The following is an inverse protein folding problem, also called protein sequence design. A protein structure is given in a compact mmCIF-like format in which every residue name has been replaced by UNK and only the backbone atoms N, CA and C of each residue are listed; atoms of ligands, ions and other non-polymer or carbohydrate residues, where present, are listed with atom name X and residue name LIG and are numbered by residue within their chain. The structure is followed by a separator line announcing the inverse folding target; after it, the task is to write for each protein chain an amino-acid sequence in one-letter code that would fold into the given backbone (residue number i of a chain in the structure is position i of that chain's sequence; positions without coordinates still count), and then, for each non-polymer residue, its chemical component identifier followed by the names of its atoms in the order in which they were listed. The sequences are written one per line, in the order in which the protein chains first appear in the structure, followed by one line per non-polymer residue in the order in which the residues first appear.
data_IF_989718196087
#
_entry.id   IF_989718196087
#
_cell.length_a   1.000
_cell.length_b   1.000
_cell.length_c   1.000
_cell.angle_alpha   90.00
_cell.angle_beta   90.00
_cell.angle_gamma   90.00
#
_symmetry.space_group_name_H-M   'P 1'
#
loop_
_entity.id
_entity.type
_entity.pdbx_description
1 polymer ?
#
# COMPACT_ATOMS: atom_id res chain seq x y z
N UNK A 1 -12.76 5.20 10.09
CA UNK A 1 -11.63 3.96 10.52
C UNK A 1 -11.58 3.24 8.53
N UNK A 2 -9.75 2.79 8.84
CA UNK A 2 -9.25 2.91 7.27
C UNK A 2 -8.66 1.11 7.61
N UNK A 3 -9.82 0.55 7.51
CA UNK A 3 -9.60 -1.00 7.38
C UNK A 3 -8.82 -1.18 6.69
N UNK A 4 -8.44 -2.83 6.48
CA UNK A 4 -7.82 -3.47 5.10
C UNK A 4 -9.05 -3.65 3.75
N UNK A 5 -10.22 -3.61 3.90
CA UNK A 5 -11.40 -3.27 2.56
C UNK A 5 -10.81 -1.58 2.26
N UNK A 6 -10.88 -0.90 3.20
CA UNK A 6 -11.13 0.51 2.67
C UNK A 6 -9.89 0.90 1.75
N UNK A 7 -8.48 0.46 2.58
CA UNK A 7 -7.27 0.50 2.00
C UNK A 7 -7.28 -0.12 0.50
N UNK A 8 -7.99 -1.33 0.45
CA UNK A 8 -8.09 -2.20 -0.75
C UNK A 8 -8.44 -1.64 -1.83
N UNK A 9 -9.72 -0.62 -1.80
CA UNK A 9 -10.04 -0.01 -2.50
C UNK A 9 -9.53 1.04 -2.56
N UNK A 10 -8.98 1.84 -1.74
CA UNK A 10 -8.27 2.76 -2.26
C UNK A 10 -6.91 2.29 -3.38
N UNK A 11 -6.43 1.90 -3.10
CA UNK A 11 -5.60 1.20 -3.91
C UNK A 11 -6.11 0.52 -5.01
N UNK A 12 -7.11 -0.08 -5.41
CA UNK A 12 -7.64 -0.42 -6.47
C UNK A 12 -8.09 1.13 -8.09
N UNK A 13 -9.12 1.84 -6.67
CA UNK A 13 -9.24 3.01 -7.15
C UNK A 13 -7.46 3.85 -7.92
N UNK A 14 -6.88 3.70 -7.00
CA UNK A 14 -5.17 4.25 -7.43
C UNK A 14 -4.60 3.63 -8.81
N UNK A 15 -4.86 2.31 -8.58
CA UNK A 15 -4.45 1.35 -9.84
C UNK A 15 -5.27 1.64 -10.85
N UNK A 16 -6.90 1.82 -11.12
CA UNK A 16 -7.56 2.40 -11.89
C UNK A 16 -7.20 3.73 -12.71
N UNK A 17 -7.17 4.45 -11.70
CA UNK A 17 -6.58 6.01 -12.26
C UNK A 17 -5.20 5.99 -13.31
N UNK A 18 -4.64 4.98 -12.89
CA UNK A 18 -3.31 4.87 -13.30
C UNK A 18 -3.09 4.30 -15.03
N UNK A 19 -4.04 2.86 -14.61
CA UNK A 19 -3.93 1.89 -16.11
C UNK A 19 -4.97 2.50 -17.05
N UNK A 20 -6.18 3.52 -16.61
CA UNK A 20 -7.40 3.61 -17.25
C UNK A 20 -8.50 2.77 -17.40
N UNK A 21 -8.14 1.17 -16.30
CA UNK A 21 -9.04 0.48 -16.50
C UNK A 21 -10.01 0.24 -15.18
N UNK A 22 -10.93 -0.29 -15.03
CA UNK A 22 -11.49 -1.09 -14.24
C UNK A 22 -10.67 -2.17 -12.70
N UNK A 23 -9.73 -1.74 -11.94
CA UNK A 23 -9.48 -2.83 -10.96
C UNK A 23 -10.27 -2.84 -10.14
N UNK A 24 -10.54 -4.43 -9.69
CA UNK A 24 -11.00 -4.66 -8.36
C UNK A 24 -10.48 -5.12 -7.22
N UNK A 25 -10.67 -5.69 -6.23
CA UNK A 25 -10.02 -6.01 -5.05
C UNK A 25 -9.88 -7.42 -5.06
N UNK A 26 -10.75 -8.25 -6.28
CA UNK A 26 -10.38 -9.76 -6.23
C UNK A 26 -9.53 -9.95 -7.85
N UNK A 27 -8.71 -9.18 -8.32
CA UNK A 27 -7.72 -9.29 -9.24
C UNK A 27 -6.30 -8.82 -8.91
N UNK A 28 -6.05 -8.35 -7.83
CA UNK A 28 -5.03 -7.81 -7.59
C UNK A 28 -4.18 -9.43 -6.28
N UNK A 29 -3.13 -9.49 -6.61
CA UNK A 29 -2.28 -10.16 -5.61
C UNK A 29 -2.06 -9.00 -4.60
N UNK A 30 -2.02 -9.80 -3.07
CA UNK A 30 -1.85 -9.11 -2.01
C UNK A 30 -0.98 -9.42 -1.02
N UNK A 31 0.01 -9.32 -0.07
CA UNK A 31 0.61 -9.62 1.24
C UNK A 31 0.74 -8.47 1.69
N UNK A 32 0.63 -8.91 3.19
CA UNK A 32 0.64 -8.12 4.56
C UNK A 32 1.96 -8.21 5.40
N UNK A 33 2.75 -7.43 5.61
CA UNK A 33 4.00 -7.65 5.93
C UNK A 33 4.09 -6.51 7.45
N UNK A 34 4.58 -6.95 8.90
CA UNK A 34 5.15 -6.35 9.55
C UNK A 34 6.21 -5.86 9.78
N UNK A 35 6.80 -4.51 9.99
CA UNK A 35 7.46 -4.34 9.86
C UNK A 35 8.08 -3.23 11.03
N UNK A 36 9.48 -3.18 11.46
CA UNK A 36 9.65 -1.88 11.85
C UNK A 36 9.94 -0.70 11.56
N UNK A 37 9.68 0.32 11.72
CA UNK A 37 9.74 2.03 11.25
C UNK A 37 11.18 2.21 11.18
N UNK A 38 12.35 1.22 11.44
CA UNK A 38 13.47 1.26 10.99
C UNK A 38 13.80 0.48 9.52
N UNK A 39 13.63 0.10 9.20
CA UNK A 39 13.41 -0.81 7.88
C UNK A 39 12.65 -0.26 7.18
N UNK A 40 11.97 0.89 7.16
CA UNK A 40 11.38 1.60 6.15
C UNK A 40 11.58 2.65 5.81
N UNK A 41 12.43 2.57 4.14
CA UNK A 41 12.94 4.01 3.64
C UNK A 41 12.24 4.50 2.50
N UNK A 42 10.84 4.75 3.03
CA UNK A 42 10.06 5.88 2.24
C UNK A 42 10.60 6.45 2.19
N UNK A 43 10.01 8.13 1.45
CA UNK A 43 10.71 8.51 1.46
C UNK A 43 9.25 10.04 1.82
N UNK A 44 9.67 10.81 3.57
CA UNK A 44 8.79 11.53 3.96
C UNK A 44 7.79 11.47 5.33
N UNK A 45 8.24 9.87 5.42
CA UNK A 45 7.17 9.48 6.61
C UNK A 45 7.95 8.85 7.66
N UNK A 46 9.30 8.61 7.74
CA UNK A 46 10.04 8.01 8.50
C UNK A 46 10.36 8.94 10.08
N UNK A 47 10.03 9.89 10.14
CA UNK A 47 10.07 10.72 11.16
C UNK A 47 8.24 10.54 11.90
N UNK A 48 7.29 9.92 11.76
CA UNK A 48 5.85 9.81 12.12
C UNK A 48 5.05 8.67 11.76
N UNK A 49 6.23 7.21 11.61
CA UNK A 49 5.47 6.71 11.70
C UNK A 49 5.65 5.69 13.24
N UNK A 50 4.64 4.65 14.04
CA UNK A 50 5.27 4.50 14.99
C UNK A 50 5.84 3.19 14.85
N UNK A 51 6.87 2.63 16.20
CA UNK A 51 7.70 1.69 16.02
C UNK A 51 7.49 0.72 15.18
N UNK A 52 6.68 -0.03 15.04
CA UNK A 52 6.19 -1.12 14.37
C UNK A 52 4.66 -0.89 13.24
N UNK A 53 4.74 -1.25 12.19
CA UNK A 53 3.55 -0.70 11.29
C UNK A 53 3.28 -1.96 10.33
N UNK A 54 2.17 -2.35 10.01
CA UNK A 54 1.89 -3.05 8.26
C UNK A 54 2.07 -2.33 6.78
N UNK A 55 2.71 -3.23 6.41
CA UNK A 55 3.10 -2.80 5.11
C UNK A 55 1.87 -3.35 4.04
N UNK A 56 1.16 -3.02 3.67
CA UNK A 56 0.05 -4.10 2.64
C UNK A 56 1.11 -4.13 0.82
N UNK A 57 1.37 -4.87 0.72
CA UNK A 57 2.00 -4.84 -1.08
C UNK A 57 0.81 -5.75 -1.67
N UNK A 58 0.89 -5.06 -2.97
CA UNK A 58 -0.43 -5.55 -3.87
C UNK A 58 0.47 -5.44 -5.25
N UNK A 59 -0.05 -6.55 -5.92
CA UNK A 59 0.60 -6.76 -7.47
C UNK A 59 -0.91 -6.93 -8.46
N UNK A 60 -0.68 -6.26 -9.99
CA UNK A 60 -1.37 -6.57 -10.39
C UNK A 60 -0.90 -6.14 -11.97
N UNK A 61 -1.07 -7.60 -12.36
CA UNK A 61 -0.38 -7.33 -13.47
C UNK A 61 1.15 -6.55 -13.70
N UNK A 62 1.57 -5.70 -14.42
CA UNK A 62 2.92 -4.54 -13.98
C UNK A 62 3.26 -4.14 -13.29
N UNK A 63 1.80 -3.61 -12.46
CA UNK A 63 1.89 -2.56 -11.55
C UNK A 63 2.66 -3.33 -10.15
N UNK A 64 2.48 -2.88 -9.13
CA UNK A 64 2.98 -2.90 -7.94
C UNK A 64 2.59 -1.59 -7.19
N UNK A 65 1.93 -1.93 -6.04
CA UNK A 65 2.04 -1.17 -5.05
C UNK A 65 2.02 -1.25 -3.59
N UNK A 66 2.00 -0.12 -2.57
CA UNK A 66 1.90 -0.26 -1.17
C UNK A 66 1.01 0.19 -0.63
N UNK A 67 1.14 0.19 0.74
CA UNK A 67 -0.19 0.68 1.64
C UNK A 67 0.89 0.86 3.34
N UNK A 68 1.21 1.77 3.90
CA UNK A 68 1.99 1.78 5.20
C UNK A 68 1.07 2.21 5.81
N UNK A 69 0.79 1.56 7.01
CA UNK A 69 -0.25 1.83 7.88
C UNK A 69 0.08 0.72 9.40
N UNK A 70 -0.65 1.73 10.66
CA UNK A 70 -0.53 1.19 12.16
C UNK A 70 -1.02 -0.28 12.24
N UNK A 71 -0.74 -0.88 13.26
CA UNK A 71 -0.91 -2.60 13.26
C UNK A 71 -2.36 -2.67 13.64
N UNK A 72 -3.27 -1.48 14.11
CA UNK A 72 -4.40 -1.09 14.39
C UNK A 72 -5.54 -0.99 13.13
N UNK A 73 -4.35 -0.92 12.44
CA UNK A 73 -5.01 -0.28 10.96
C UNK A 73 -6.12 1.03 10.69
N UNK A 74 -5.88 1.68 11.87
CA UNK A 74 -6.40 2.46 11.75
C UNK A 74 -5.93 4.13 11.20
N UNK A 75 -4.54 4.34 11.35
CA UNK A 75 -3.98 5.34 10.48
C UNK A 75 -3.05 5.11 9.03
N UNK A 76 -3.07 5.95 7.96
CA UNK A 76 -2.47 5.49 6.99
C UNK A 76 -1.50 6.38 6.91
N UNK A 77 -0.27 5.84 6.67
CA UNK A 77 0.87 6.76 6.69
C UNK A 77 1.69 6.94 5.05
N UNK A 78 1.20 6.52 4.52
CA UNK A 78 1.57 5.82 2.96
C UNK A 78 0.52 5.84 2.33
N UNK A 79 0.81 5.67 0.72
CA UNK A 79 0.17 4.82 -0.01
C UNK A 79 0.81 5.08 -1.56
N UNK A 80 0.66 4.23 -2.00
CA UNK A 80 1.73 4.55 -3.72
C UNK A 80 1.49 3.34 -4.41
N UNK A 81 1.73 3.67 -5.59
CA UNK A 81 1.81 2.72 -7.05
C UNK A 81 2.91 3.08 -8.04
N UNK A 82 3.11 1.87 -8.53
CA UNK A 82 4.91 1.89 -9.38
C UNK A 82 4.42 0.80 -10.07
N UNK A 83 4.85 1.12 -11.53
CA UNK A 83 5.25 0.41 -12.60
C UNK A 83 6.26 -0.22 -12.62
N UNK A 84 6.21 -1.97 -12.88
CA UNK A 84 7.52 -2.88 -12.39
C UNK A 84 8.60 -2.47 -13.32
N UNK A 85 9.08 -1.46 -14.14
CA UNK A 85 10.20 -0.83 -14.78
C UNK A 85 11.10 0.05 -14.10
N UNK A 86 10.33 0.97 -13.06
CA UNK A 86 10.84 1.69 -12.77
C UNK A 86 11.97 1.87 -11.48
N UNK A 87 12.62 0.46 -11.49
CA UNK A 87 14.29 0.14 -10.40
C UNK A 87 15.43 0.60 -11.63
#
# INVERSE_FOLDING_TARGET
MTGFNDIMATICQLLSERIGEDVEPGQAGYESIRLSSDEIGYPGITGILPAEVLVHMFIYEEWSGYAVVDLEQSNLYAIGVFYGADY
#
